data_IF_966811810909
#
_entry.id   IF_966811810909
#
_cell.length_a   1.000
_cell.length_b   1.000
_cell.length_c   1.000
_cell.angle_alpha   90.00
_cell.angle_beta   90.00
_cell.angle_gamma   90.00
#
_symmetry.space_group_name_H-M   'P 1'
#
loop_
_entity.id
_entity.type
_entity.pdbx_description
1 polymer ?
#
# COMPACT_ATOMS: atom_id res chain seq x y z
N UNK A 1 -16.06 -24.27 10.49
CA UNK A 1 -15.21 -22.65 11.04
C UNK A 1 -13.52 -22.95 10.34
N UNK A 2 -13.58 -21.57 9.32
CA UNK A 2 -12.69 -21.69 8.44
C UNK A 2 -11.76 -20.55 8.87
N UNK A 3 -10.80 -21.20 9.30
CA UNK A 3 -9.11 -20.26 10.11
C UNK A 3 -8.59 -19.63 9.11
N UNK A 4 -8.70 -18.46 8.66
CA UNK A 4 -7.62 -17.75 7.48
C UNK A 4 -6.85 -17.70 8.29
N UNK A 5 -5.76 -18.22 8.21
CA UNK A 5 -4.18 -17.55 8.20
C UNK A 5 -3.29 -16.78 7.36
N UNK A 6 -3.76 -15.44 6.90
CA UNK A 6 -2.62 -14.91 6.08
C UNK A 6 -1.48 -14.30 6.50
N UNK A 7 -0.74 -15.18 5.70
CA UNK A 7 0.90 -14.75 6.07
C UNK A 7 1.11 -13.09 6.19
N UNK A 8 1.73 -12.47 7.34
CA UNK A 8 1.93 -11.02 7.02
C UNK A 8 3.23 -10.23 5.94
N UNK A 9 1.98 -10.17 4.80
CA UNK A 9 2.59 -9.73 3.58
C UNK A 9 2.35 -7.81 4.13
N UNK A 10 3.52 -7.26 4.15
CA UNK A 10 3.46 -5.87 3.89
C UNK A 10 3.19 -4.84 3.49
N UNK A 11 2.14 -5.95 2.81
CA UNK A 11 1.21 -5.36 1.81
C UNK A 11 -0.11 -5.52 1.86
N UNK A 12 -0.66 -5.48 3.21
CA UNK A 12 -2.30 -5.52 3.72
C UNK A 12 -2.20 -4.49 4.82
N UNK A 13 -3.73 -4.06 4.22
CA UNK A 13 -4.03 -3.23 4.77
C UNK A 13 -5.47 -3.47 5.77
N UNK A 14 -5.19 -3.57 7.27
CA UNK A 14 -6.74 -3.37 7.56
C UNK A 14 -7.43 -2.02 7.57
N UNK A 15 -8.67 -2.23 7.11
CA UNK A 15 -9.32 -0.85 7.11
C UNK A 15 -10.66 -0.77 8.32
N UNK A 16 -10.82 0.23 8.92
CA UNK A 16 -11.62 0.36 9.87
C UNK A 16 -13.21 -0.68 9.80
N UNK A 17 -13.72 0.07 8.42
CA UNK A 17 -15.05 -0.20 8.12
C UNK A 17 -15.33 -1.33 6.51
N UNK A 18 -14.10 -1.36 5.88
CA UNK A 18 -14.51 -2.15 4.90
C UNK A 18 -13.16 -3.56 4.71
N UNK A 19 -12.94 -3.62 5.91
CA UNK A 19 -12.18 -5.13 5.77
C UNK A 19 -10.42 -4.97 5.56
N UNK A 20 -10.41 -6.08 5.32
CA UNK A 20 -9.03 -6.14 5.06
C UNK A 20 -8.76 -6.09 3.25
N UNK A 21 -7.49 -4.91 2.82
CA UNK A 21 -6.94 -4.49 1.80
C UNK A 21 -5.59 -5.13 1.39
N UNK A 22 -5.97 -5.85 0.05
CA UNK A 22 -4.03 -6.15 -0.70
C UNK A 22 -3.91 -4.72 -1.33
N UNK A 23 -3.13 -4.04 -0.69
CA UNK A 23 -1.92 -3.20 -1.53
C UNK A 23 -1.50 -3.72 -2.50
N UNK A 24 -0.66 -5.09 -2.47
CA UNK A 24 0.23 -5.62 -3.18
C UNK A 24 -0.70 -5.48 -4.80
N UNK A 25 -2.38 -5.60 -4.85
CA UNK A 25 -3.08 -5.40 -5.67
C UNK A 25 -3.23 -4.17 -6.43
N UNK A 26 -3.00 -2.88 -5.92
CA UNK A 26 -3.28 -1.51 -6.17
C UNK A 26 -1.96 -1.15 -6.82
N UNK A 27 -2.71 -0.46 -8.13
CA UNK A 27 -1.63 0.04 -9.31
C UNK A 27 -1.25 1.55 -8.88
N UNK A 28 -2.38 2.23 -8.65
CA UNK A 28 -2.36 3.25 -8.15
C UNK A 28 -2.99 3.73 -7.08
N UNK A 29 -2.46 4.76 -6.40
CA UNK A 29 -2.98 5.31 -5.21
C UNK A 29 -3.10 7.23 -5.60
N UNK A 30 -4.37 7.62 -5.17
CA UNK A 30 -4.23 9.05 -5.96
C UNK A 30 -5.24 9.45 -4.35
N UNK A 31 -4.83 9.87 -3.38
CA UNK A 31 -5.13 10.95 -2.01
C UNK A 31 -5.16 12.37 -2.28
N UNK A 32 -6.37 12.61 -1.77
CA UNK A 32 -6.76 14.15 -1.78
C UNK A 32 -7.29 14.74 -0.10
N UNK A 33 -6.73 15.40 0.22
CA UNK A 33 -6.68 15.83 1.84
C UNK A 33 -7.16 16.92 1.31
N UNK A 34 -7.37 17.87 0.27
CA UNK A 34 -7.64 19.47 0.23
C UNK A 34 -9.28 19.93 0.84
N UNK A 35 -9.81 18.75 1.47
CA UNK A 35 -11.15 18.79 2.62
C UNK A 35 -10.49 17.89 3.55
N UNK A 36 -9.64 18.58 4.28
CA UNK A 36 -9.03 18.20 5.59
C UNK A 36 -10.20 17.73 6.55
N UNK A 37 -11.74 17.86 6.30
CA UNK A 37 -12.64 17.09 7.11
C UNK A 37 -12.96 15.88 6.70
N UNK A 38 -12.92 15.41 5.13
CA UNK A 38 -13.33 14.20 4.55
C UNK A 38 -11.90 14.14 3.77
N UNK A 39 -11.47 13.08 4.03
CA UNK A 39 -10.04 12.51 2.89
C UNK A 39 -10.64 11.68 2.36
N UNK A 40 -9.83 11.72 1.29
CA UNK A 40 -10.97 10.66 0.10
C UNK A 40 -9.17 9.75 -0.57
N UNK A 41 -9.39 8.57 -0.92
CA UNK A 41 -7.97 7.97 -1.44
C UNK A 41 -9.03 7.47 -2.45
N UNK A 42 -8.56 7.42 -4.04
CA UNK A 42 -8.79 6.50 -4.63
C UNK A 42 -8.19 5.53 -5.31
N UNK A 43 -8.38 4.26 -5.08
CA UNK A 43 -7.51 3.02 -5.53
C UNK A 43 -7.94 2.64 -6.82
N UNK A 44 -6.90 2.44 -7.81
CA UNK A 44 -6.87 2.19 -8.93
C UNK A 44 -6.03 0.71 -8.74
N UNK A 45 -6.89 -0.52 -9.22
CA UNK A 45 -6.28 -1.75 -8.86
C UNK A 45 -5.72 -2.52 -10.18
N UNK A 46 -5.21 -3.35 -10.10
CA UNK A 46 -4.06 -4.25 -11.41
C UNK A 46 -4.89 -4.15 -12.59
N UNK A 47 -6.11 -4.65 -12.46
CA UNK A 47 -6.78 -4.80 -13.31
C UNK A 47 -7.96 -3.18 -14.17
N UNK A 48 -7.59 -2.40 -13.37
CA UNK A 48 -8.05 -0.82 -14.01
C UNK A 48 -9.11 -0.23 -13.29
N UNK A 49 -9.93 -1.29 -12.68
CA UNK A 49 -10.96 -0.94 -11.61
C UNK A 49 -10.67 -0.02 -10.47
N UNK A 50 -11.32 0.96 -10.47
CA UNK A 50 -11.48 2.22 -9.87
C UNK A 50 -12.30 2.29 -8.77
N UNK A 51 -11.81 1.99 -7.32
CA UNK A 51 -12.94 2.30 -5.80
C UNK A 51 -12.16 3.30 -4.93
N UNK A 52 -13.10 4.29 -4.57
CA UNK A 52 -13.10 5.11 -3.64
C UNK A 52 -13.67 4.57 -2.59
N UNK A 53 -12.35 5.19 -1.16
CA UNK A 53 -12.45 5.01 0.10
C UNK A 53 -12.26 6.25 0.64
N UNK A 54 -13.08 6.55 1.72
CA UNK A 54 -13.32 8.05 2.34
C UNK A 54 -12.99 8.10 4.02
N UNK A 55 -12.82 8.90 4.37
CA UNK A 55 -12.79 9.32 6.14
C UNK A 55 -11.57 8.38 6.31
N UNK A 56 -11.63 7.68 7.39
CA UNK A 56 -11.00 6.68 8.54
C UNK A 56 -10.27 5.79 7.13
N UNK A 57 -10.57 4.71 6.60
CA UNK A 57 -10.43 4.33 5.00
C UNK A 57 -9.93 4.69 4.44
N UNK A 58 -9.84 5.92 4.25
CA UNK A 58 -8.95 6.58 3.36
C UNK A 58 -7.51 6.53 3.95
N UNK A 59 -6.78 7.37 5.04
CA UNK A 59 -6.63 7.65 6.11
C UNK A 59 -5.40 6.17 6.42
N UNK A 60 -6.10 5.49 6.35
CA UNK A 60 -5.46 4.01 6.92
C UNK A 60 -4.98 3.16 5.56
N UNK A 61 -5.30 3.64 4.87
CA UNK A 61 -4.90 3.03 3.31
C UNK A 61 -3.65 4.16 3.20
N UNK A 62 -3.85 5.29 3.08
CA UNK A 62 -2.60 5.97 2.85
C UNK A 62 -1.19 5.50 3.91
N UNK A 63 -1.58 5.71 5.06
CA UNK A 63 -0.50 5.45 5.99
C UNK A 63 -0.05 3.89 5.95
N UNK A 64 -0.51 2.55 5.79
CA UNK A 64 -0.01 1.71 5.28
C UNK A 64 0.17 1.42 4.02
N UNK A 65 0.01 2.04 2.99
CA UNK A 65 0.75 2.21 1.86
C UNK A 65 2.22 3.22 2.13
N UNK A 66 2.39 4.41 2.73
CA UNK A 66 3.49 4.89 2.60
C UNK A 66 4.90 3.51 3.47
N UNK A 67 4.42 2.74 4.58
CA UNK A 67 4.79 1.85 5.69
C UNK A 67 5.33 0.98 4.68
N UNK A 68 4.15 0.31 3.35
CA UNK A 68 4.83 -0.89 2.79
C UNK A 68 5.98 -0.21 1.48
N UNK A 69 6.08 0.91 1.20
CA UNK A 69 6.57 1.74 0.00
C UNK A 69 8.01 1.93 0.73
N UNK A 70 7.88 2.22 2.01
CA UNK A 70 9.65 2.69 3.42
C UNK A 70 10.34 1.28 3.06
N UNK A 71 9.46 0.67 3.60
CA UNK A 71 9.67 -0.98 3.85
C UNK A 71 10.45 -1.82 2.51
N UNK A 72 9.90 -1.70 1.82
CA UNK A 72 10.40 -1.88 -0.13
C UNK A 72 11.41 -0.90 0.05
N UNK A 73 11.63 0.24 -0.26
CA UNK A 73 13.07 0.96 0.03
C UNK A 73 14.05 0.50 0.27
N UNK A 74 14.05 0.30 1.89
CA UNK A 74 14.59 -0.74 2.61
C UNK A 74 15.67 -1.89 2.47
N UNK A 75 14.54 -2.63 1.99
CA UNK A 75 14.95 -3.85 1.33
C UNK A 75 15.37 -4.13 0.22
N UNK A 76 15.05 -3.07 -0.57
CA UNK A 76 15.65 -2.85 -2.09
C UNK A 76 17.07 -2.25 -1.95
N UNK A 77 17.84 -1.98 -1.01
CA UNK A 77 19.27 -1.58 -0.77
C UNK A 77 20.44 -3.04 -1.29
N UNK A 78 19.43 -4.14 -1.78
CA UNK A 78 20.20 -4.97 -2.84
C UNK A 78 21.49 -4.46 -4.02
N UNK A 79 21.30 -2.83 -4.09
CA UNK A 79 22.47 -2.29 -5.34
C UNK A 79 23.56 -2.15 -4.63
N UNK A 80 23.71 -2.16 -2.96
CA UNK A 80 25.26 -1.72 -2.66
C UNK A 80 26.02 -3.38 -2.94
N UNK A 81 25.53 -4.27 -3.68
CA UNK A 81 26.53 -5.17 -4.07
C UNK A 81 26.65 -5.47 -5.95
N UNK A 82 25.84 -4.67 -6.10
CA UNK A 82 25.78 -4.41 -8.06
C UNK A 82 26.78 -3.62 -8.51
N UNK A 83 27.37 -2.30 -7.55
CA UNK A 83 28.60 -1.91 -7.94
C UNK A 83 29.61 -2.73 -7.75
N UNK A 84 30.01 -3.62 -7.01
CA UNK A 84 31.40 -3.97 -6.68
C UNK A 84 31.96 -5.18 -7.58
N UNK A 85 30.91 -5.34 -8.85
CA UNK A 85 31.06 -6.41 -10.22
C UNK A 85 31.31 -5.16 -11.67
N UNK A 86 31.68 -4.16 -11.44
CA UNK A 86 31.90 -3.48 -12.39
C UNK A 86 33.31 -3.29 -12.17
N UNK A 87 34.37 -4.17 -13.04
CA UNK A 87 36.09 -4.12 -13.36
C UNK A 87 36.17 -3.70 -13.94
N UNK A 88 37.44 -2.46 -13.67
CA UNK A 88 37.76 -1.22 -14.75
C UNK A 88 37.57 -2.39 -16.21
#
# INVERSE_FOLDING_TARGET
MHTIINTPSVFSCKTPGAGWINLAQVRQLEYDEVLHSYPVAIVTWHNGDKQAFKRENATAIMQAWLEATELMEQRCNCNSHRFKNRRL
#
